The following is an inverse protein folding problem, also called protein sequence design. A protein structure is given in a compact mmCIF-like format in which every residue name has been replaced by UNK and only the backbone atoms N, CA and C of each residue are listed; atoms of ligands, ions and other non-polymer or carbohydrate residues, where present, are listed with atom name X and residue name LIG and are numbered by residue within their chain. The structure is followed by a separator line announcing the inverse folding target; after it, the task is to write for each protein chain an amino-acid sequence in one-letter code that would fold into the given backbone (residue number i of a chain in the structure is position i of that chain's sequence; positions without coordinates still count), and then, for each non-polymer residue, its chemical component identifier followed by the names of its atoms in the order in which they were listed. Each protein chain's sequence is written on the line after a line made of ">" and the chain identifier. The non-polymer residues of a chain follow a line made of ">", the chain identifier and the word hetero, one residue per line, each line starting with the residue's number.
data_IF_741336867789
#
_entry.id   IF_741336867789
#
_cell.length_a   1.000
_cell.length_b   1.000
_cell.length_c   1.000
_cell.angle_alpha   90.00
_cell.angle_beta   90.00
_cell.angle_gamma   90.00
#
_symmetry.space_group_name_H-M   'P 1'
#
loop_
_entity.id
_entity.type
_entity.pdbx_description
1 polymer ?
#
# COMPACT_ATOMS: atom_id res chain seq x y z
N UNK A 1 -10.72 13.05 3.89
CA UNK A 1 -10.03 12.22 4.65
C UNK A 1 -10.52 12.37 6.15
N UNK A 2 -10.14 13.22 6.68
CA UNK A 2 -10.62 13.59 8.55
C UNK A 2 -11.79 13.31 8.70
N UNK A 3 -12.88 13.38 7.97
CA UNK A 3 -14.22 13.24 8.08
C UNK A 3 -14.56 11.77 7.78
N UNK A 4 -13.76 11.31 7.30
CA UNK A 4 -14.13 9.46 7.05
C UNK A 4 -13.39 8.87 7.70
N UNK A 5 -12.38 9.64 8.50
CA UNK A 5 -11.69 8.61 9.80
C UNK A 5 -12.53 8.52 10.70
N UNK A 6 -13.55 9.81 10.90
CA UNK A 6 -14.52 9.53 12.06
C UNK A 6 -15.36 8.67 12.02
N UNK A 7 -15.67 8.19 10.60
CA UNK A 7 -17.15 7.40 10.23
C UNK A 7 -16.37 6.22 10.13
N UNK A 8 -14.76 5.74 10.17
CA UNK A 8 -14.05 4.49 10.00
C UNK A 8 -14.60 3.35 10.98
N UNK A 9 -15.48 2.42 10.99
CA UNK A 9 -15.60 1.13 11.80
C UNK A 9 -13.86 0.72 12.28
N UNK A 10 -13.24 0.11 11.72
CA UNK A 10 -12.30 -0.23 12.17
C UNK A 10 -11.21 0.69 13.06
N UNK A 11 -11.19 2.17 12.16
CA UNK A 11 -10.50 2.91 13.52
C UNK A 11 -11.11 2.94 14.88
N UNK A 12 -12.96 3.13 14.78
CA UNK A 12 -12.96 3.04 15.96
C UNK A 12 -12.75 1.77 16.91
N UNK A 13 -12.78 0.52 16.46
CA UNK A 13 -12.17 -0.60 16.72
C UNK A 13 -11.26 -0.83 17.63
N UNK A 14 -9.94 -0.41 17.09
CA UNK A 14 -8.36 -0.06 17.33
C UNK A 14 -8.58 0.94 18.29
N UNK A 15 -9.12 2.16 18.86
CA UNK A 15 -9.27 3.27 19.44
C UNK A 15 -9.58 2.29 20.99
N UNK A 16 -11.09 1.74 20.07
CA UNK A 16 -11.60 0.92 21.54
C UNK A 16 -10.82 0.10 22.18
N UNK A 17 -9.95 -0.60 21.79
CA UNK A 17 -9.33 -1.88 22.01
C UNK A 17 -9.56 -3.25 22.03
N UNK A 18 -10.50 -2.98 21.05
CA UNK A 18 -11.35 -4.21 20.46
C UNK A 18 -10.48 -5.27 19.67
N UNK A 19 -9.65 -4.64 18.87
CA UNK A 19 -8.35 -5.65 17.90
C UNK A 19 -6.80 -5.35 18.81
N UNK A 20 -6.59 -6.83 18.40
CA UNK A 20 -4.95 -6.71 18.70
C UNK A 20 -4.38 -5.93 17.80
N UNK A 21 -3.60 -5.00 17.69
CA UNK A 21 -3.29 -4.53 17.01
C UNK A 21 -1.68 -3.61 17.69
N UNK A 22 -0.45 -3.56 16.86
CA UNK A 22 0.59 -2.84 17.35
C UNK A 22 0.63 -1.47 16.99
N UNK A 23 -0.37 -0.96 16.48
CA UNK A 23 -0.56 0.43 16.04
C UNK A 23 -0.79 1.34 17.35
N UNK A 24 0.17 2.35 17.42
CA UNK A 24 -0.17 3.54 18.24
C UNK A 24 -0.99 4.66 17.51
N UNK A 25 -2.19 4.96 17.64
CA UNK A 25 -2.59 6.01 17.09
C UNK A 25 -3.31 7.12 18.13
N UNK A 26 -2.77 8.21 18.10
CA UNK A 26 -3.10 9.45 18.18
C UNK A 26 -3.67 10.63 17.07
N UNK A 27 -4.52 11.45 17.85
CA UNK A 27 -5.07 12.27 17.02
C UNK A 27 -4.41 13.30 16.74
N UNK A 28 -3.63 13.70 15.86
CA UNK A 28 -2.62 15.05 15.10
C UNK A 28 -3.13 16.12 14.26
N UNK A 29 -2.93 17.58 15.04
CA UNK A 29 -3.25 18.80 13.93
C UNK A 29 -2.88 18.48 13.04
N UNK A 30 -3.03 18.78 11.56
CA UNK A 30 -2.41 18.80 10.46
C UNK A 30 -3.36 19.78 9.51
N UNK A 31 -2.38 20.44 8.70
CA UNK A 31 -2.64 21.60 8.08
C UNK A 31 -3.03 23.17 8.37
N UNK A 32 -3.58 24.22 7.31
CA UNK A 32 -3.94 25.45 8.38
C UNK A 32 -5.12 26.02 7.31
N UNK A 33 -6.25 25.73 8.01
CA UNK A 33 -6.44 25.72 9.36
C UNK A 33 -6.55 24.08 9.70
N UNK A 34 -6.18 23.88 11.37
CA UNK A 34 -5.88 23.04 11.77
C UNK A 34 -6.70 21.77 11.55
N UNK A 35 -6.76 20.49 10.84
CA UNK A 35 -7.76 19.67 10.94
C UNK A 35 -7.12 18.08 11.47
N UNK A 36 -8.00 17.86 12.43
CA UNK A 36 -7.70 16.52 13.61
C UNK A 36 -7.43 15.38 12.58
N UNK A 37 -6.43 14.63 12.53
CA UNK A 37 -6.29 12.98 11.74
C UNK A 37 -5.60 12.23 13.25
N UNK A 38 -5.78 11.09 13.39
CA UNK A 38 -5.69 10.14 13.72
C UNK A 38 -4.33 9.18 12.78
N UNK A 39 -3.37 9.58 13.74
CA UNK A 39 -2.43 9.10 12.48
C UNK A 39 -1.37 7.79 13.50
N UNK A 40 -0.24 7.12 13.14
CA UNK A 40 0.24 6.00 13.79
C UNK A 40 1.46 6.37 14.38
N UNK A 41 2.20 6.51 15.72
CA UNK A 41 3.47 7.47 15.86
C UNK A 41 3.49 5.94 16.73
N UNK A 42 3.86 4.56 16.44
CA UNK A 42 4.57 3.44 17.11
C UNK A 42 5.80 3.63 16.25
N UNK A 43 6.38 3.93 15.11
CA UNK A 43 7.64 4.22 14.73
C UNK A 43 8.03 5.15 14.90
N UNK A 44 9.60 5.84 13.85
CA UNK A 44 10.21 6.72 13.89
C UNK A 44 9.31 8.19 12.77
N UNK A 45 7.88 7.00 12.05
CA UNK A 45 7.68 8.53 10.88
C UNK A 45 6.12 8.41 11.67
N UNK A 46 5.57 9.47 11.44
CA UNK A 46 4.23 9.50 11.88
C UNK A 46 3.66 9.44 10.54
N UNK A 47 2.35 8.27 10.56
CA UNK A 47 1.38 8.29 9.70
C UNK A 47 0.52 8.06 9.68
N UNK A 48 -0.47 8.55 8.90
CA UNK A 48 -1.70 8.97 8.61
C UNK A 48 -2.78 7.53 8.90
N UNK A 49 -3.55 7.42 9.86
CA UNK A 49 -4.49 6.29 9.12
C UNK A 49 -5.32 6.50 7.87
N UNK A 50 -5.81 5.23 7.02
CA UNK A 50 -6.66 5.57 6.01
C UNK A 50 -7.48 4.77 5.84
N UNK A 51 -8.56 5.71 5.84
CA UNK A 51 -9.97 4.72 5.86
C UNK A 51 -10.32 4.09 5.18
N UNK A 52 -11.18 2.98 4.66
CA UNK A 52 -10.90 2.05 3.40
C UNK A 52 -11.26 2.65 2.00
N UNK A 53 -12.15 3.93 1.95
CA UNK A 53 -12.33 4.36 0.41
C UNK A 53 -11.07 5.24 -0.07
N UNK A 54 -10.00 5.48 0.52
CA UNK A 54 -9.41 5.95 0.29
C UNK A 54 -8.17 5.48 0.01
N UNK A 55 -7.71 3.87 0.13
CA UNK A 55 -6.86 2.77 0.04
C UNK A 55 -6.51 2.92 -1.26
N UNK A 56 -7.47 2.29 -2.14
CA UNK A 56 -7.18 2.44 -3.47
C UNK A 56 -6.34 3.68 -4.22
N UNK A 57 -7.12 4.60 -3.89
CA UNK A 57 -6.55 5.85 -4.58
C UNK A 57 -5.40 6.24 -4.58
N UNK A 58 -4.96 6.47 -2.89
CA UNK A 58 -3.60 6.25 -2.31
C UNK A 58 -2.69 5.46 -3.13
N UNK A 59 -2.86 4.41 -2.96
CA UNK A 59 -2.24 3.25 -4.02
C UNK A 59 -2.00 3.52 -5.28
N UNK A 60 -2.67 3.80 -5.75
CA UNK A 60 -2.60 3.89 -7.22
C UNK A 60 -1.79 5.31 -7.56
N UNK A 61 -2.60 6.28 -7.52
CA UNK A 61 -1.30 7.77 -7.25
C UNK A 61 0.18 7.74 -6.74
N UNK A 62 0.54 6.81 -5.65
CA UNK A 62 1.55 6.53 -5.55
C UNK A 62 2.58 5.32 -6.67
N UNK A 63 1.45 4.48 -6.79
CA UNK A 63 1.76 3.23 -7.71
C UNK A 63 2.52 3.98 -9.49
N UNK A 64 1.43 4.52 -9.76
CA UNK A 64 1.07 5.37 -10.97
C UNK A 64 2.75 6.28 -11.69
N UNK A 65 3.24 6.38 -10.37
CA UNK A 65 4.70 7.36 -10.90
C UNK A 65 5.75 6.48 -11.24
N UNK A 66 5.52 5.37 -11.33
CA UNK A 66 7.23 4.81 -11.66
C UNK A 66 6.24 3.42 -11.82
N UNK A 67 5.28 2.57 -11.84
CA UNK A 67 4.78 1.40 -11.79
C UNK A 67 5.61 0.37 -10.88
N UNK A 68 6.15 0.56 -10.20
CA UNK A 68 7.34 -0.53 -8.99
C UNK A 68 6.56 -1.54 -8.56
N UNK A 69 7.84 -2.93 -8.71
CA UNK A 69 7.20 -3.93 -8.47
C UNK A 69 6.85 -4.07 -6.69
N UNK A 70 6.27 -4.91 -6.23
CA UNK A 70 5.15 -5.67 -4.86
C UNK A 70 6.21 -4.76 -4.42
N UNK A 71 7.83 -5.04 -3.93
CA UNK A 71 8.98 -5.22 -2.63
C UNK A 71 8.15 -3.38 -2.47
N UNK A 72 8.44 -2.62 -3.86
CA UNK A 72 9.08 -0.66 -3.64
C UNK A 72 7.14 -0.21 -3.12
N UNK A 73 6.42 -0.96 -4.09
CA UNK A 73 4.99 0.18 -4.03
C UNK A 73 5.13 -0.36 -2.25
N UNK A 74 4.82 -1.99 -1.99
CA UNK A 74 4.49 -1.63 -0.18
C UNK A 74 5.46 -0.60 0.59
N UNK A 75 6.91 -0.41 0.58
CA UNK A 75 7.79 0.36 1.04
C UNK A 75 7.13 1.72 1.08
N UNK A 76 6.98 2.22 0.11
CA UNK A 76 6.60 3.59 -0.64
C UNK A 76 5.12 3.67 -0.11
N UNK A 77 4.40 2.77 0.07
CA UNK A 77 2.82 2.97 0.77
C UNK A 77 3.42 3.04 2.52
N UNK A 78 3.81 2.04 2.85
CA UNK A 78 3.90 1.94 4.32
C UNK A 78 4.99 2.75 5.31
N UNK A 79 5.52 3.24 4.44
CA UNK A 79 6.62 4.48 5.33
C UNK A 79 5.47 5.78 4.85
N UNK A 80 4.27 6.36 4.50
CA UNK A 80 4.03 7.53 4.64
C UNK A 80 2.16 7.18 5.24
N UNK A 81 1.63 6.18 4.96
CA UNK A 81 0.23 5.42 5.17
C UNK A 81 0.27 4.22 6.45
N UNK A 82 -0.78 4.11 6.97
CA UNK A 82 -1.11 3.10 7.49
C UNK A 82 -2.41 2.83 7.67
N UNK A 83 -2.73 1.33 7.69
CA UNK A 83 -3.96 0.53 7.86
C UNK A 83 -3.88 -0.92 8.41
N UNK A 84 -4.55 -1.74 8.68
CA UNK A 84 -4.46 -2.88 9.22
C UNK A 84 -3.72 -4.20 8.07
N UNK A 85 -4.79 -3.81 6.74
CA UNK A 85 -4.48 -4.95 5.74
C UNK A 85 -3.60 -4.44 4.65
N UNK A 86 -2.60 -3.11 5.08
CA UNK A 86 -2.02 -2.30 3.82
C UNK A 86 -0.76 -3.02 3.29
N UNK A 87 -0.63 -4.33 3.78
CA UNK A 87 0.93 -5.39 3.08
C UNK A 87 -0.31 -6.13 1.97
N UNK A 88 -1.24 -6.35 2.60
CA UNK A 88 -2.20 -7.92 1.88
C UNK A 88 -2.31 -6.73 0.33
N UNK A 89 -3.41 -5.58 0.78
CA UNK A 89 -4.01 -5.03 -0.15
C UNK A 89 -2.76 -4.49 -1.35
N UNK A 90 -1.75 -3.81 -1.02
CA UNK A 90 -0.66 -3.28 -1.63
C UNK A 90 -0.23 -4.58 -2.50
N UNK A 91 0.01 -5.77 -1.93
CA UNK A 91 0.62 -6.83 -2.62
C UNK A 91 -0.12 -7.18 -3.72
N UNK A 92 -1.29 -7.46 -3.17
CA UNK A 92 -3.00 -7.88 -4.36
C UNK A 92 -2.77 -6.69 -5.26
N UNK A 93 -2.73 -5.65 -5.12
CA UNK A 93 -3.20 -4.35 -6.38
C UNK A 93 -1.89 -4.50 -6.94
N UNK A 94 -0.40 -4.43 -6.78
CA UNK A 94 0.62 -4.33 -7.65
C UNK A 94 0.62 -5.57 -8.71
N UNK A 95 0.24 -6.84 -8.23
CA UNK A 95 0.26 -8.21 -8.62
C UNK A 95 -0.69 -8.07 -9.84
N UNK A 96 -1.99 -7.42 -9.23
CA UNK A 96 -3.24 -7.21 -10.44
C UNK A 96 -3.00 -6.07 -11.46
N UNK A 97 -1.81 -5.08 -11.22
CA UNK A 97 -1.65 -4.00 -12.49
C UNK A 97 -1.38 -4.28 -13.65
N UNK A 98 -2.46 -4.12 -14.29
CA UNK A 98 -2.62 -4.62 -15.89
C UNK A 98 -1.17 -4.13 -17.01
N UNK A 99 -0.71 -2.88 -16.57
CA UNK A 99 0.01 -2.05 -17.53
C UNK A 99 1.59 -2.84 -16.73
N UNK A 100 1.27 -3.19 -15.78
CA UNK A 100 2.81 -4.04 -14.90
C UNK A 100 3.06 -5.72 -15.75
N UNK A 101 1.74 -6.17 -15.75
CA UNK A 101 1.53 -7.57 -16.66
C UNK A 101 1.55 -7.57 -17.33
N UNK A 102 1.39 -6.45 -18.28
CA UNK A 102 1.67 -6.48 -19.70
C UNK A 102 3.14 -6.22 -19.91
N UNK A 103 3.83 -5.33 -19.39
CA UNK A 103 5.47 -4.85 -19.48
C UNK A 103 6.31 -6.08 -19.33
N UNK A 104 5.57 -7.14 -18.38
CA UNK A 104 6.23 -8.32 -17.86
C UNK A 104 6.47 -9.62 -18.69
N UNK A 105 5.99 -9.27 -19.86
CA UNK A 105 5.68 -10.45 -20.93
C UNK A 105 7.41 -10.61 -21.42
N UNK A 106 8.34 -11.00 -20.82
CA UNK A 106 9.44 -11.64 -20.86
C UNK A 106 9.46 -12.42 -22.42
N UNK A 107 9.97 -12.10 -23.71
CA UNK A 107 10.43 -13.01 -24.77
C UNK A 107 11.44 -14.02 -24.43
N UNK A 108 11.38 -15.54 -24.42
CA UNK A 108 11.87 -16.04 -24.22
C UNK A 108 12.96 -16.18 -25.59
N UNK A 109 13.73 -16.29 -25.66
CA UNK A 109 14.81 -16.51 -26.78
C UNK A 109 14.64 -17.89 -26.47
N UNK A 110 13.95 -18.59 -27.98
CA UNK A 110 14.21 -19.98 -27.85
C UNK A 110 15.62 -20.41 -28.81
N UNK A 111 15.66 -20.43 -27.84
CA UNK A 111 17.27 -20.90 -28.33
C UNK A 111 16.75 -22.53 -29.32
N UNK A 112 17.35 -22.52 -30.62
CA UNK A 112 17.53 -23.30 -31.59
C UNK A 112 18.23 -25.02 -30.69
N UNK A 113 17.84 -25.66 -30.77
CA UNK A 113 18.05 -27.10 -30.62
C UNK A 113 19.57 -27.54 -31.43
N UNK A 114 20.59 -27.27 -31.00
CA UNK A 114 21.64 -27.82 -31.90
C UNK A 114 21.09 -29.44 -32.57
N UNK A 115 20.98 -29.43 -33.76
CA UNK A 115 20.99 -31.12 -34.76
C UNK A 115 22.83 -31.67 -34.24
N UNK A 116 23.02 -32.08 -33.73
CA UNK A 116 24.05 -32.95 -33.58
C UNK A 116 24.51 -33.66 -34.82
N UNK A 117 25.14 -33.64 -35.55
CA UNK A 117 25.45 -34.75 -36.85
C UNK A 117 26.54 -35.59 -36.07
N UNK A 118 26.13 -36.79 -35.84
CA UNK A 118 27.00 -37.82 -36.00
C UNK A 118 27.28 -38.51 -36.82
N UNK A 119 28.80 -38.04 -37.72
CA UNK A 119 29.33 -39.08 -38.59
C UNK A 119 29.46 -40.81 -38.25
#
# INVERSE_FOLDING_TARGET
>A
MAREQLKDSQLQDILAGSCPTSLVLQPLPVGQPPITLHCDVSMDRIRPFVPKMFRREIFNNLHALSHPGVRASLKMVAERYVWPSVRQDVVLWARTCLQCQRAKVSRHTRSEIGKSNRI
#
